data_IF_980472840990
#
_entry.id   IF_980472840990
#
_cell.length_a   1.000
_cell.length_b   1.000
_cell.length_c   1.000
_cell.angle_alpha   90.00
_cell.angle_beta   90.00
_cell.angle_gamma   90.00
#
_symmetry.space_group_name_H-M   'P 1'
#
loop_
_entity.id
_entity.type
_entity.pdbx_description
1 polymer ?
#
# COMPACT_ATOMS: atom_id res chain seq x y z
N UNK A 1 -55.74 24.66 36.77
CA UNK A 1 -55.64 24.61 35.37
C UNK A 1 -54.12 24.22 35.30
N UNK A 2 -53.93 23.17 35.14
CA UNK A 2 -52.50 22.65 34.99
C UNK A 2 -51.74 23.11 33.14
N UNK A 3 -50.70 23.70 33.66
CA UNK A 3 -49.69 24.06 32.64
C UNK A 3 -49.57 22.54 32.45
N UNK A 4 -49.78 22.31 31.16
CA UNK A 4 -49.26 21.70 29.59
C UNK A 4 -47.61 22.08 29.48
N UNK A 5 -46.63 21.42 30.40
CA UNK A 5 -45.56 21.46 29.64
C UNK A 5 -45.51 20.63 28.12
N UNK A 6 -45.21 21.34 27.23
CA UNK A 6 -45.20 20.90 25.96
C UNK A 6 -43.85 19.93 25.56
N UNK A 7 -43.96 18.81 25.23
CA UNK A 7 -42.97 17.69 25.50
C UNK A 7 -41.32 18.28 24.69
N UNK A 8 -40.57 18.42 25.68
CA UNK A 8 -39.39 18.84 24.77
C UNK A 8 -38.83 17.71 23.49
N UNK A 9 -39.14 18.12 21.98
CA UNK A 9 -38.62 17.35 21.30
C UNK A 9 -37.20 16.56 21.13
N UNK A 10 -37.40 15.63 21.63
CA UNK A 10 -36.48 14.46 21.92
C UNK A 10 -36.13 13.96 20.77
N UNK A 11 -34.69 15.23 20.19
CA UNK A 11 -34.19 14.57 18.71
C UNK A 11 -33.77 13.29 18.78
N UNK A 12 -34.30 12.20 17.59
CA UNK A 12 -34.10 10.91 17.48
C UNK A 12 -32.56 10.56 17.32
N UNK A 13 -31.88 9.70 17.88
CA UNK A 13 -30.81 9.36 18.04
C UNK A 13 -30.06 9.08 16.86
N UNK A 14 -30.96 8.62 15.51
CA UNK A 14 -30.16 8.84 14.00
C UNK A 14 -30.08 10.29 13.93
N UNK A 15 -31.15 11.28 13.71
CA UNK A 15 -30.56 12.85 13.39
C UNK A 15 -29.62 13.37 14.33
N UNK A 16 -28.89 12.95 15.68
CA UNK A 16 -28.27 12.74 16.45
C UNK A 16 -26.74 12.48 15.99
N UNK A 17 -26.76 11.19 15.54
CA UNK A 17 -25.51 10.67 14.84
C UNK A 17 -24.91 11.38 13.89
N UNK A 18 -26.25 11.60 12.61
CA UNK A 18 -25.86 11.70 11.54
C UNK A 18 -25.05 13.12 11.90
N UNK A 19 -25.79 14.22 12.05
CA UNK A 19 -25.36 15.58 12.84
C UNK A 19 -23.76 15.74 13.28
N UNK A 20 -23.77 14.59 14.17
CA UNK A 20 -22.34 14.73 15.05
C UNK A 20 -21.34 13.70 13.51
N UNK A 21 -21.67 13.18 12.59
CA UNK A 21 -20.93 12.95 11.31
C UNK A 21 -20.33 14.27 10.75
N UNK A 22 -21.26 14.93 10.20
CA UNK A 22 -21.74 16.00 9.36
C UNK A 22 -20.75 17.32 9.48
N UNK A 23 -20.94 17.02 11.57
CA UNK A 23 -19.79 18.44 11.99
C UNK A 23 -18.86 17.93 12.12
N UNK A 24 -18.41 16.35 12.32
CA UNK A 24 -16.62 15.87 11.92
C UNK A 24 -16.53 16.11 11.14
N UNK A 25 -17.01 15.98 9.88
CA UNK A 25 -16.34 15.85 8.71
C UNK A 25 -16.32 17.50 8.25
N UNK A 26 -17.34 18.46 8.66
CA UNK A 26 -17.09 19.47 8.21
C UNK A 26 -15.85 20.29 8.77
N UNK A 27 -15.30 19.97 10.33
CA UNK A 27 -14.27 20.10 11.05
C UNK A 27 -12.57 19.80 10.08
N UNK A 28 -12.56 18.47 9.68
CA UNK A 28 -11.59 17.94 8.86
C UNK A 28 -11.47 18.61 7.45
N UNK A 29 -12.59 18.82 6.88
CA UNK A 29 -12.91 19.70 5.69
C UNK A 29 -11.75 21.11 6.04
N UNK A 30 -12.04 21.91 7.20
CA UNK A 30 -12.03 23.15 7.35
C UNK A 30 -10.35 23.32 7.67
N UNK A 31 -9.93 21.62 8.27
CA UNK A 31 -8.05 21.66 8.38
C UNK A 31 -7.43 21.14 6.82
N UNK A 32 -8.34 21.50 6.01
CA UNK A 32 -7.83 20.78 4.06
C UNK A 32 -7.04 19.46 4.64
N UNK A 33 -7.77 18.43 5.41
CA UNK A 33 -7.38 16.64 5.25
C UNK A 33 -8.46 16.47 4.50
N UNK A 34 -9.23 17.00 4.45
CA UNK A 34 -10.31 15.94 3.31
C UNK A 34 -10.73 16.96 2.62
N UNK A 35 -11.40 16.73 0.38
CA UNK A 35 -12.49 17.27 0.38
C UNK A 35 -13.14 16.42 -0.20
N UNK A 36 -14.34 17.18 -0.15
CA UNK A 36 -15.71 16.59 -0.87
C UNK A 36 -15.50 16.08 -2.20
N UNK A 37 -14.71 17.21 -3.13
CA UNK A 37 -14.73 17.21 -4.64
C UNK A 37 -14.31 15.80 -5.29
N UNK A 38 -14.84 15.56 -5.98
CA UNK A 38 -14.47 14.48 -6.95
C UNK A 38 -13.14 14.64 -7.23
N UNK A 39 -12.49 13.36 -7.70
CA UNK A 39 -11.23 12.85 -8.61
C UNK A 39 -10.90 13.84 -9.78
N UNK A 40 -9.32 14.21 -9.92
CA UNK A 40 -8.34 13.95 -9.41
C UNK A 40 -8.10 14.64 -8.08
N UNK A 41 -6.83 14.45 -7.38
CA UNK A 41 -6.49 14.90 -6.13
C UNK A 41 -5.88 16.24 -6.90
N UNK A 42 -6.07 17.64 -6.68
CA UNK A 42 -5.31 18.37 -7.12
C UNK A 42 -3.53 18.21 -6.60
N UNK A 43 -3.38 17.60 -5.79
CA UNK A 43 -1.99 17.52 -5.07
C UNK A 43 -1.29 17.17 -6.14
N UNK A 44 -0.14 17.66 -6.25
CA UNK A 44 1.16 17.19 -6.81
C UNK A 44 2.29 16.11 -6.21
N UNK A 45 3.11 15.17 -6.85
CA UNK A 45 4.32 14.65 -6.17
C UNK A 45 5.08 15.63 -5.99
N UNK A 46 5.52 15.93 -4.64
CA UNK A 46 7.25 16.51 -4.70
C UNK A 46 7.76 15.99 -5.89
N UNK A 47 8.85 17.23 -5.84
CA UNK A 47 10.13 16.66 -6.78
C UNK A 47 10.74 15.98 -6.29
N UNK A 48 12.20 15.40 -6.54
CA UNK A 48 13.06 14.70 -6.09
C UNK A 48 14.51 14.92 -6.59
N UNK A 49 15.51 15.33 -5.62
CA UNK A 49 16.63 15.74 -5.51
C UNK A 49 17.36 14.95 -6.32
N UNK A 50 18.66 15.60 -7.45
CA UNK A 50 19.56 14.34 -7.65
C UNK A 50 20.57 13.77 -6.78
N UNK A 51 20.66 13.84 -5.82
CA UNK A 51 20.93 12.87 -4.66
C UNK A 51 20.12 12.20 -3.87
N UNK A 52 18.73 12.04 -4.29
CA UNK A 52 17.74 11.09 -4.01
C UNK A 52 17.71 10.28 -4.83
N UNK A 53 17.93 10.68 -6.63
CA UNK A 53 17.54 10.05 -7.89
C UNK A 53 19.12 9.02 -7.74
N UNK A 54 20.16 9.68 -7.38
CA UNK A 54 20.88 8.81 -7.87
C UNK A 54 21.24 7.70 -6.39
N UNK A 55 20.57 8.13 -5.26
CA UNK A 55 20.19 6.88 -4.35
C UNK A 55 19.27 5.72 -4.97
N UNK A 56 18.34 6.17 -5.83
CA UNK A 56 16.72 5.34 -6.08
C UNK A 56 17.31 4.79 -7.39
N UNK A 57 18.47 5.16 -8.47
CA UNK A 57 18.46 4.43 -9.11
C UNK A 57 19.97 3.65 -8.95
N UNK A 58 20.64 3.81 -8.28
CA UNK A 58 22.01 3.10 -7.76
C UNK A 58 23.27 3.52 -8.31
N UNK A 59 22.82 4.87 -8.57
CA UNK A 59 24.28 4.96 -9.46
C UNK A 59 24.77 6.47 -8.89
N UNK A 60 25.76 7.29 -9.57
CA UNK A 60 26.61 8.29 -8.55
C UNK A 60 25.87 9.51 -9.77
N UNK A 61 25.43 10.64 -8.49
CA UNK A 61 25.07 11.90 -8.71
C UNK A 61 26.06 12.71 -9.54
N UNK A 62 27.03 12.47 -9.87
CA UNK A 62 28.03 12.85 -10.83
C UNK A 62 27.78 12.58 -12.02
N UNK A 63 27.72 11.15 -12.41
CA UNK A 63 26.93 10.50 -13.52
C UNK A 63 25.57 10.94 -14.59
N UNK A 64 24.99 11.37 -12.89
CA UNK A 64 23.95 11.89 -13.24
C UNK A 64 24.06 13.30 -13.97
N UNK A 65 24.46 13.89 -13.75
CA UNK A 65 24.92 15.22 -13.94
C UNK A 65 25.60 15.49 -15.03
N UNK A 66 26.58 14.34 -15.55
CA UNK A 66 27.04 14.63 -16.96
C UNK A 66 26.19 13.88 -17.87
N UNK A 67 25.28 13.10 -17.91
CA UNK A 67 23.97 12.69 -18.44
C UNK A 67 23.05 13.82 -18.84
N UNK A 68 22.62 14.83 -17.82
CA UNK A 68 21.70 16.05 -18.12
C UNK A 68 22.66 16.83 -18.84
N UNK A 69 23.91 16.75 -18.53
CA UNK A 69 24.89 18.26 -19.72
C UNK A 69 25.49 17.58 -20.76
N UNK A 70 25.13 16.03 -20.92
CA UNK A 70 24.99 15.43 -22.66
C UNK A 70 23.97 15.70 -23.28
N UNK A 71 22.24 16.00 -22.92
CA UNK A 71 20.98 16.24 -23.15
C UNK A 71 20.88 14.61 -23.23
N UNK A 72 21.31 13.85 -22.67
CA UNK A 72 20.50 12.48 -22.64
C UNK A 72 19.60 12.22 -21.25
N UNK A 73 18.63 11.70 -21.43
CA UNK A 73 17.32 11.29 -20.69
C UNK A 73 16.75 12.49 -20.46
N UNK A 74 15.51 12.66 -19.63
CA UNK A 74 15.02 13.36 -19.23
C UNK A 74 15.47 15.05 -18.70
N UNK A 75 15.10 16.50 -19.32
CA UNK A 75 15.32 17.28 -18.88
C UNK A 75 15.34 18.15 -17.07
N UNK A 76 16.08 17.87 -16.16
CA UNK A 76 15.71 18.25 -14.87
C UNK A 76 15.50 19.57 -14.89
N UNK A 77 14.08 19.74 -13.78
CA UNK A 77 13.98 20.88 -12.95
C UNK A 77 15.24 22.05 -12.79
N UNK A 78 15.41 23.14 -12.92
CA UNK A 78 16.44 24.08 -12.26
C UNK A 78 15.81 24.73 -11.32
N UNK A 79 16.17 24.86 -10.19
CA UNK A 79 16.18 25.22 -8.83
C UNK A 79 17.24 26.44 -8.41
N UNK A 80 16.85 27.49 -7.51
CA UNK A 80 18.27 28.17 -7.18
C UNK A 80 19.35 27.24 -7.32
N UNK A 81 20.53 28.67 -7.37
CA UNK A 81 22.06 27.58 -7.54
C UNK A 81 22.06 26.60 -8.38
N UNK A 82 21.11 26.46 -10.05
CA UNK A 82 21.37 25.37 -10.82
C UNK A 82 21.20 23.75 -9.92
N UNK A 83 20.63 23.92 -8.78
CA UNK A 83 20.06 22.60 -8.25
C UNK A 83 19.22 21.63 -9.22
N UNK A 84 19.33 20.47 -8.70
CA UNK A 84 18.74 20.24 -10.19
C UNK A 84 17.50 19.11 -9.40
N UNK A 85 15.95 19.02 -9.94
CA UNK A 85 15.34 18.07 -9.37
C UNK A 85 14.72 17.41 -10.43
N UNK A 86 13.86 16.25 -10.60
CA UNK A 86 13.23 15.51 -11.36
C UNK A 86 11.72 14.87 -10.65
N UNK A 87 11.03 15.01 -11.63
CA UNK A 87 9.71 14.52 -11.35
C UNK A 87 9.49 12.56 -11.21
N UNK A 88 8.80 11.98 -10.59
CA UNK A 88 8.64 10.51 -10.84
C UNK A 88 8.72 10.25 -12.02
N UNK A 89 7.78 10.68 -13.20
CA UNK A 89 7.92 10.42 -14.10
C UNK A 89 9.49 10.57 -14.89
N UNK A 90 9.84 11.61 -14.53
CA UNK A 90 11.50 11.88 -15.25
C UNK A 90 12.56 10.66 -14.77
N UNK A 91 12.40 10.14 -13.51
CA UNK A 91 12.86 9.05 -13.07
C UNK A 91 12.49 7.81 -13.54
N UNK A 92 11.37 7.63 -14.38
CA UNK A 92 11.00 6.37 -15.00
C UNK A 92 11.66 6.52 -16.32
N UNK A 93 11.70 7.54 -17.00
CA UNK A 93 12.38 7.63 -17.81
C UNK A 93 13.68 7.42 -17.98
N UNK A 94 14.13 7.90 -16.91
CA UNK A 94 15.91 7.65 -16.69
C UNK A 94 15.96 6.13 -16.31
N UNK A 95 15.46 5.78 -15.72
CA UNK A 95 15.25 3.98 -15.45
C UNK A 95 14.91 3.12 -16.80
N UNK A 96 14.45 3.57 -18.08
CA UNK A 96 14.28 3.05 -19.49
C UNK A 96 15.32 3.39 -19.81
N UNK A 97 15.78 4.71 -19.80
CA UNK A 97 17.40 5.08 -20.72
C UNK A 97 18.27 4.40 -20.51
N UNK A 98 18.42 4.27 -18.91
CA UNK A 98 19.53 3.44 -18.36
C UNK A 98 19.53 2.11 -18.29
N UNK A 99 18.32 1.33 -18.75
CA UNK A 99 18.20 0.00 -19.01
C UNK A 99 18.63 -0.41 -20.59
N UNK A 100 18.25 0.40 -21.23
CA UNK A 100 18.14 0.35 -22.59
C UNK A 100 20.01 0.40 -22.77
N UNK A 101 20.74 1.56 -22.53
CA UNK A 101 22.19 1.88 -22.19
C UNK A 101 23.03 0.63 -21.57
N UNK A 102 22.48 0.19 -20.56
CA UNK A 102 23.06 -0.97 -19.77
C UNK A 102 22.46 -2.24 -19.90
N UNK A 103 21.98 -3.14 -20.96
CA UNK A 103 21.79 -4.14 -20.98
C UNK A 103 21.67 -5.59 -19.80
N UNK A 104 22.99 -5.37 -19.51
CA UNK A 104 23.23 -6.10 -18.36
C UNK A 104 23.15 -5.82 -17.36
N UNK A 105 22.56 -4.59 -16.59
CA UNK A 105 22.23 -4.21 -15.38
C UNK A 105 20.59 -3.81 -15.53
N UNK A 106 19.36 -4.43 -16.69
CA UNK A 106 18.15 -3.71 -17.32
C UNK A 106 17.74 -3.68 -16.22
N UNK A 107 17.90 -5.25 -15.20
CA UNK A 107 16.62 -5.65 -14.25
C UNK A 107 17.34 -4.62 -12.58
N UNK A 108 18.43 -3.86 -12.84
CA UNK A 108 18.92 -3.01 -11.80
C UNK A 108 17.50 -1.77 -12.15
N UNK A 109 17.64 -0.97 -12.87
CA UNK A 109 16.73 0.20 -13.43
C UNK A 109 15.55 -0.37 -13.51
N UNK A 110 15.07 -1.27 -14.27
CA UNK A 110 13.70 -1.89 -14.54
C UNK A 110 13.64 -3.39 -14.40
N UNK A 111 12.93 -3.21 -12.87
CA UNK A 111 12.68 -4.60 -11.71
C UNK A 111 11.28 -5.36 -12.30
N UNK A 112 10.74 -4.91 -13.59
CA UNK A 112 9.39 -4.94 -14.44
C UNK A 112 9.29 -6.77 -14.15
N UNK A 113 8.39 -6.96 -14.77
CA UNK A 113 7.85 -8.39 -15.45
C UNK A 113 8.10 -8.49 -16.74
N UNK A 114 9.02 -9.67 -16.69
CA UNK A 114 9.54 -10.07 -18.18
C UNK A 114 7.98 -11.05 -18.54
N UNK A 115 8.29 -11.17 -20.00
CA UNK A 115 7.66 -12.37 -20.64
C UNK A 115 8.21 -13.91 -19.65
N UNK A 116 6.62 -14.24 -19.34
CA UNK A 116 6.78 -15.40 -18.15
C UNK A 116 6.62 -15.10 -17.25
N UNK A 117 6.91 -13.88 -16.58
CA UNK A 117 6.98 -13.62 -14.66
C UNK A 117 5.41 -13.61 -15.03
N UNK A 118 4.63 -14.15 -13.29
CA UNK A 118 3.80 -14.34 -13.26
C UNK A 118 3.60 -12.97 -12.69
N UNK A 119 2.17 -11.90 -12.33
CA UNK A 119 1.63 -11.06 -12.00
C UNK A 119 2.34 -11.43 -10.61
N UNK A 120 2.47 -10.11 -9.37
CA UNK A 120 2.28 -10.71 -8.10
C UNK A 120 1.11 -10.22 -7.24
N UNK A 121 0.59 -10.75 -6.92
CA UNK A 121 -0.66 -10.52 -6.14
C UNK A 121 -0.46 -10.68 -4.60
N UNK A 122 -0.50 -9.40 -4.31
CA UNK A 122 0.06 -9.60 -2.47
C UNK A 122 -1.06 -9.18 -1.53
N UNK A 123 -1.85 -9.93 -1.21
CA UNK A 123 -2.91 -9.80 -0.09
C UNK A 123 -2.28 -9.48 1.52
N UNK A 124 -2.50 -7.96 1.56
CA UNK A 124 -2.13 -7.39 2.75
C UNK A 124 -3.32 -7.59 3.90
N UNK A 125 -3.29 -8.07 4.88
CA UNK A 125 -4.20 -8.63 5.98
C UNK A 125 -3.62 -8.50 7.10
N UNK A 126 -4.72 -8.69 7.84
CA UNK A 126 -4.41 -8.82 9.58
C UNK A 126 -4.23 -7.55 10.25
N UNK A 127 -4.18 -7.63 11.45
CA UNK A 127 -3.72 -6.78 12.75
C UNK A 127 -3.66 -4.92 12.23
N UNK A 128 -3.22 -4.57 13.22
CA UNK A 128 -2.71 -2.65 13.30
C UNK A 128 -2.01 -2.64 12.21
N UNK A 129 -2.30 -1.79 11.44
CA UNK A 129 -1.28 -1.08 10.08
C UNK A 129 -1.54 -2.01 8.86
N UNK A 130 -2.50 -2.85 8.96
CA UNK A 130 -2.17 -3.37 7.14
C UNK A 130 -2.43 -2.16 6.18
N UNK A 131 -3.32 -1.54 6.37
CA UNK A 131 -3.57 -0.15 5.61
C UNK A 131 -2.89 0.35 5.06
N UNK A 132 -1.91 1.27 6.18
CA UNK A 132 -0.59 1.69 6.29
C UNK A 132 0.39 0.93 5.83
N UNK A 133 0.61 -0.31 5.89
CA UNK A 133 1.46 -0.93 5.01
C UNK A 133 1.40 -0.98 3.53
N UNK A 134 -0.02 -1.33 3.23
CA UNK A 134 -0.34 -1.65 1.85
C UNK A 134 -0.22 -0.50 0.82
N UNK A 135 -0.38 1.09 1.57
CA UNK A 135 -0.08 2.30 1.36
C UNK A 135 1.35 2.83 1.23
N UNK A 136 2.13 2.46 1.79
CA UNK A 136 3.57 2.31 1.73
C UNK A 136 4.32 1.09 0.87
N UNK A 137 3.71 -0.10 0.74
CA UNK A 137 4.40 -0.89 0.03
C UNK A 137 4.02 -0.26 -1.58
N UNK A 138 2.86 -0.03 -1.79
CA UNK A 138 2.42 0.53 -3.38
C UNK A 138 3.03 1.11 -3.76
N UNK A 139 3.48 2.42 -2.72
CA UNK A 139 4.20 3.65 -3.62
C UNK A 139 5.65 3.46 -2.86
N UNK A 140 6.64 2.41 -2.39
CA UNK A 140 7.42 2.25 -2.53
C UNK A 140 8.03 1.32 -3.80
N UNK A 141 6.88 0.19 -3.74
CA UNK A 141 7.37 -0.78 -5.11
C UNK A 141 7.10 0.52 -6.96
N UNK A 142 6.01 1.52 -6.74
CA UNK A 142 6.38 2.50 -7.73
C UNK A 142 7.46 3.21 -8.08
N UNK A 143 8.02 3.80 -6.42
CA UNK A 143 8.96 4.32 -6.41
C UNK A 143 10.61 3.87 -7.11
N UNK A 144 10.27 2.00 -6.99
CA UNK A 144 11.28 1.42 -7.63
C UNK A 144 11.37 1.03 -9.37
N UNK A 145 10.18 1.68 -9.51
CA UNK A 145 9.77 1.40 -10.95
C UNK A 145 9.09 0.09 -11.55
N UNK A 146 7.97 -0.46 -10.13
CA UNK A 146 7.12 -1.63 -10.54
C UNK A 146 5.99 -0.33 -11.52
N UNK A 147 5.09 -1.16 -12.15
CA UNK A 147 3.84 -0.99 -12.04
C UNK A 147 2.58 -1.53 -11.60
N UNK A 148 2.61 -0.69 -10.62
CA UNK A 148 1.14 -1.04 -9.18
C UNK A 148 -0.27 -0.77 -9.63
N UNK A 149 -0.75 -1.48 -9.29
CA UNK A 149 -2.09 -1.63 -8.71
C UNK A 149 -2.34 -1.86 -7.28
N UNK A 150 -2.94 -0.61 -6.63
CA UNK A 150 -3.21 -0.73 -4.90
C UNK A 150 -4.89 -1.34 -5.32
N UNK A 151 -5.44 -2.31 -4.46
CA UNK A 151 -6.96 -2.02 -4.39
C UNK A 151 -7.66 -2.38 -3.02
N UNK A 152 -8.35 -0.87 -3.00
CA UNK A 152 -8.67 -1.05 -1.23
C UNK A 152 -10.64 -1.89 -1.11
N UNK A 153 -10.09 -2.93 -0.47
CA UNK A 153 -11.52 -4.05 -0.61
C UNK A 153 -12.12 -3.44 1.24
N UNK A 154 -12.03 -2.94 1.48
CA UNK A 154 -12.13 -2.11 2.64
C UNK A 154 -14.08 -1.52 1.99
N UNK A 155 -14.82 -1.53 2.97
CA UNK A 155 -15.88 -0.90 2.25
C UNK A 155 -16.01 1.22 3.31
N UNK A 156 -15.05 0.77 4.03
CA UNK A 156 -15.25 2.64 4.50
C UNK A 156 -13.51 2.97 3.59
N UNK A 157 -12.91 2.56 2.97
CA UNK A 157 -12.43 2.96 2.33
C UNK A 157 -11.05 3.77 2.59
N UNK A 158 -10.80 3.36 3.18
CA UNK A 158 -9.47 3.10 4.27
C UNK A 158 -7.88 3.61 3.57
N UNK A 159 -7.97 2.84 2.79
CA UNK A 159 -6.32 2.79 1.72
C UNK A 159 -6.52 4.34 0.92
N UNK A 160 -7.99 4.21 0.07
CA UNK A 160 -8.37 4.91 -0.38
C UNK A 160 -8.15 6.39 -0.17
N UNK A 161 -8.61 6.83 1.42
CA UNK A 161 -8.77 7.98 1.89
C UNK A 161 -7.45 8.41 2.05
N UNK A 162 -6.12 7.39 2.23
CA UNK A 162 -4.38 7.89 2.54
C UNK A 162 -4.47 7.97 1.01
N UNK A 163 -4.48 7.81 0.08
CA UNK A 163 -4.74 8.54 -1.18
C UNK A 163 -5.41 9.37 -1.84
N UNK A 164 -6.02 10.04 -0.87
CA UNK A 164 -6.81 11.45 -0.86
C UNK A 164 -8.47 11.36 -1.44
N UNK A 165 -8.65 10.01 -1.80
CA UNK A 165 -9.89 9.44 -2.45
C UNK A 165 -10.85 9.49 -1.05
N UNK A 166 -11.73 9.99 -0.84
CA UNK A 166 -12.72 10.14 -0.32
C UNK A 166 -14.24 9.61 0.06
N UNK A 167 -14.88 8.38 0.00
CA UNK A 167 -16.34 8.03 -0.68
C UNK A 167 -17.32 8.11 0.37
N UNK A 168 -17.11 8.89 1.66
CA UNK A 168 -18.19 9.41 2.64
C UNK A 168 -19.50 8.45 2.78
N UNK A 169 -19.48 7.28 3.10
CA UNK A 169 -19.78 6.36 3.34
C UNK A 169 -21.23 6.22 2.32
N UNK A 170 -21.48 7.22 1.06
CA UNK A 170 -22.29 7.06 0.47
C UNK A 170 -21.50 6.12 -0.86
N UNK A 171 -22.84 4.97 -1.30
CA UNK A 171 -21.98 4.05 -2.27
C UNK A 171 -22.11 5.28 -3.44
N UNK A 172 -20.89 5.10 -4.16
CA UNK A 172 -20.33 5.70 -5.18
C UNK A 172 -20.81 4.97 -6.49
N UNK A 173 -21.82 4.77 -7.18
CA UNK A 173 -22.09 3.73 -8.18
C UNK A 173 -21.32 3.87 -9.22
N UNK A 174 -20.49 2.10 -8.75
CA UNK A 174 -19.84 1.44 -9.85
C UNK A 174 -18.39 2.28 -9.84
N UNK A 175 -17.62 2.50 -8.72
CA UNK A 175 -16.75 3.34 -8.22
C UNK A 175 -15.53 2.36 -7.93
N UNK A 176 -16.14 1.26 -7.34
CA UNK A 176 -15.04 0.34 -6.68
C UNK A 176 -14.57 -1.18 -6.98
N UNK A 177 -14.16 -1.75 -6.94
CA UNK A 177 -14.17 -3.48 -7.17
C UNK A 177 -15.59 -3.69 -7.20
N UNK A 178 -16.48 -3.33 -6.47
CA UNK A 178 -17.64 -4.08 -6.47
C UNK A 178 -18.33 -3.98 -8.13
N UNK A 179 -17.78 -2.81 -9.33
CA UNK A 179 -18.39 -2.88 -10.28
C UNK A 179 -18.02 -4.36 -11.46
N UNK A 180 -16.77 -4.91 -10.95
CA UNK A 180 -16.33 -5.97 -11.52
C UNK A 180 -16.19 -7.33 -11.40
N UNK A 181 -16.87 -7.74 -9.70
CA UNK A 181 -17.33 -8.19 -8.81
C UNK A 181 -18.79 -8.99 -8.66
N UNK A 182 -20.05 -7.96 -8.92
CA UNK A 182 -21.20 -7.66 -8.73
C UNK A 182 -22.01 -9.35 -9.55
N UNK A 183 -23.19 -9.77 -9.17
CA UNK A 183 -23.71 -10.67 -9.19
C UNK A 183 -25.22 -10.00 -10.83
N UNK A 184 -25.32 -9.42 -10.82
CA UNK A 184 -26.46 -8.44 -11.83
C UNK A 184 -25.68 -8.19 -13.04
N UNK A 185 -26.34 -8.35 -14.13
CA UNK A 185 -25.91 -7.47 -15.15
C UNK A 185 -25.13 -6.13 -15.84
N UNK A 186 -25.44 -5.27 -14.45
CA UNK A 186 -24.24 -3.93 -14.25
C UNK A 186 -22.89 -3.99 -14.27
N UNK A 187 -22.47 -5.44 -14.35
CA UNK A 187 -21.05 -6.00 -14.26
C UNK A 187 -20.33 -5.35 -15.52
N UNK A 188 -19.29 -4.61 -14.89
CA UNK A 188 -17.96 -4.10 -15.66
C UNK A 188 -16.44 -4.48 -15.31
N UNK A 189 -15.50 -4.14 -17.09
CA UNK A 189 -14.14 -4.80 -16.54
C UNK A 189 -13.51 -3.33 -15.20
N UNK A 190 -13.07 -3.95 -14.29
CA UNK A 190 -12.33 -3.64 -13.37
C UNK A 190 -11.52 -2.15 -13.84
N UNK A 191 -11.07 -2.31 -15.49
CA UNK A 191 -10.28 -1.19 -15.92
C UNK A 191 -10.75 -0.15 -15.88
N UNK A 192 -12.55 0.07 -15.43
CA UNK A 192 -13.36 1.10 -15.64
C UNK A 192 -13.08 2.21 -14.49
N UNK A 193 -12.92 1.20 -13.02
CA UNK A 193 -12.77 1.98 -11.43
C UNK A 193 -11.77 2.15 -11.52
N UNK A 194 -10.32 1.83 -12.11
CA UNK A 194 -9.13 1.84 -12.08
C UNK A 194 -9.16 3.52 -12.16
N UNK A 195 -7.90 4.25 -11.32
CA UNK A 195 -8.18 5.85 -10.93
C UNK A 195 -6.08 5.92 -11.20
N UNK A 196 -5.90 6.83 -11.39
CA UNK A 196 -4.53 7.81 -11.22
C UNK A 196 -3.97 8.29 -9.83
N UNK A 197 -2.76 7.75 -9.49
CA UNK A 197 -2.37 8.23 -8.33
C UNK A 197 -1.71 9.42 -8.48
N UNK A 198 -1.12 9.85 -7.31
CA UNK A 198 0.32 11.02 -7.43
C UNK A 198 1.18 10.43 -7.75
N UNK A 199 1.80 8.99 -8.16
CA UNK A 199 2.89 8.43 -8.46
C UNK A 199 2.40 7.85 -9.45
N UNK A 200 3.15 8.28 -10.54
CA UNK A 200 3.28 7.61 -11.88
C UNK A 200 4.18 6.31 -11.70
N UNK A 201 3.41 5.40 -12.55
CA UNK A 201 3.61 3.96 -12.24
C UNK A 201 2.69 3.27 -11.11
N UNK A 202 1.90 3.85 -10.60
CA UNK A 202 0.91 3.78 -9.33
C UNK A 202 -0.99 3.88 -9.65
N UNK A 203 -1.22 2.88 -9.59
CA UNK A 203 -2.58 3.41 -10.24
C UNK A 203 -3.72 2.79 -8.57
N UNK A 204 -4.94 3.23 -8.62
CA UNK A 204 -5.83 2.72 -7.15
C UNK A 204 -7.10 2.42 -7.70
N UNK A 205 -7.84 0.99 -7.32
CA UNK A 205 -9.34 0.70 -7.47
C UNK A 205 -9.40 1.31 -6.17
N UNK A 206 -10.83 2.18 -5.66
CA UNK A 206 -10.87 2.74 -4.34
C UNK A 206 -11.72 1.36 -3.78
N UNK A 207 -12.09 1.85 -2.67
CA UNK A 207 -12.92 1.43 -1.69
C UNK A 207 -13.94 2.49 -1.66
N UNK A 208 -15.27 1.71 -0.86
CA UNK A 208 -16.35 2.28 -0.92
C UNK A 208 -17.37 1.35 -0.35
N UNK A 209 -18.53 2.02 0.21
CA UNK A 209 -19.67 1.56 0.80
C UNK A 209 -20.20 0.51 -0.08
N UNK A 210 -19.99 0.35 -1.12
CA UNK A 210 -21.43 -0.32 -2.47
C UNK A 210 -20.17 -1.96 -1.83
N UNK A 211 -18.89 -1.59 -1.86
CA UNK A 211 -18.38 -3.05 -1.09
C UNK A 211 -19.26 -4.15 -0.38
N UNK A 212 -20.35 -3.43 0.45
CA UNK A 212 -21.10 -4.40 1.75
C UNK A 212 -22.06 -4.83 0.94
N UNK A 213 -22.66 -3.90 -0.33
CA UNK A 213 -23.33 -4.83 -1.39
C UNK A 213 -23.55 -5.88 -1.14
N UNK A 214 -21.84 -6.57 -2.13
CA UNK A 214 -21.18 -7.69 -2.36
C UNK A 214 -21.45 -8.46 -1.53
N UNK A 215 -20.81 -8.20 0.42
CA UNK A 215 -20.81 -9.23 1.35
C UNK A 215 -22.40 -9.36 1.61
N UNK A 216 -23.49 -8.74 2.00
CA UNK A 216 -24.89 -8.99 1.55
C UNK A 216 -25.18 -9.45 0.40
N UNK A 217 -24.61 -9.98 -0.40
CA UNK A 217 -25.39 -10.70 -1.68
C UNK A 217 -24.75 -12.16 -1.59
N UNK A 218 -23.22 -12.08 -1.14
CA UNK A 218 -22.69 -13.32 -0.82
C UNK A 218 -22.86 -14.25 0.34
N UNK A 219 -23.29 -13.55 1.70
CA UNK A 219 -24.23 -13.51 2.93
C UNK A 219 -25.57 -14.32 1.97
N UNK A 220 -26.40 -13.89 1.51
CA UNK A 220 -27.84 -14.13 1.20
C UNK A 220 -27.80 -15.20 0.12
N UNK A 221 -27.03 -15.70 -0.64
CA UNK A 221 -26.37 -16.49 -1.32
C UNK A 221 -25.99 -17.83 -1.08
N UNK A 222 -24.65 -17.58 0.13
CA UNK A 222 -24.61 -18.69 1.10
C UNK A 222 -25.53 -19.05 1.76
N UNK A 223 -26.16 -18.67 2.05
CA UNK A 223 -27.73 -19.27 2.77
C UNK A 223 -28.68 -19.84 1.96
N UNK A 224 -28.30 -19.86 0.65
CA UNK A 224 -29.46 -20.45 -0.16
C UNK A 224 -29.22 -22.13 -0.60
N UNK A 225 -29.63 -22.84 -0.80
CA UNK A 225 -29.27 -24.30 -0.83
C UNK A 225 -28.67 -24.38 -2.80
N UNK A 226 -28.84 -23.34 -3.34
CA UNK A 226 -27.73 -23.20 -4.36
C UNK A 226 -26.66 -22.26 -4.45
N UNK A 227 -26.36 -22.02 -3.23
CA UNK A 227 -24.76 -21.67 -3.26
C UNK A 227 -23.70 -22.16 -3.47
N UNK A 228 -23.15 -22.10 -4.36
CA UNK A 228 -21.91 -22.35 -4.56
C UNK A 228 -20.60 -21.34 -4.24
N UNK A 229 -19.88 -21.63 -3.09
CA UNK A 229 -18.94 -20.78 -2.63
C UNK A 229 -17.72 -20.31 -3.85
N UNK A 230 -17.72 -21.29 -4.94
CA UNK A 230 -16.43 -20.61 -6.02
C UNK A 230 -17.24 -19.84 -6.35
N UNK A 231 -18.44 -19.05 -6.63
CA UNK A 231 -18.66 -17.79 -7.80
C UNK A 231 -17.99 -16.98 -6.89
N UNK A 232 -17.86 -16.52 -5.82
CA UNK A 232 -17.74 -15.37 -4.89
C UNK A 232 -16.31 -15.00 -5.06
N UNK A 233 -15.44 -16.05 -4.95
CA UNK A 233 -13.92 -15.72 -5.40
C UNK A 233 -13.32 -15.45 -6.24
N UNK A 234 -14.17 -16.49 -7.06
CA UNK A 234 -13.43 -16.74 -8.96
C UNK A 234 -14.04 -14.98 -9.52
N UNK A 235 -14.70 -14.69 -9.24
CA UNK A 235 -14.93 -12.72 -9.62
C UNK A 235 -14.23 -12.15 -9.70
N UNK A 236 -13.35 -12.07 -8.47
CA UNK A 236 -11.97 -11.42 -8.25
C UNK A 236 -10.97 -11.83 -8.84
N UNK A 237 -10.34 -13.00 -9.23
CA UNK A 237 -9.44 -14.17 -10.25
C UNK A 237 -9.67 -13.80 -11.19
N UNK A 238 -10.91 -13.38 -11.91
CA UNK A 238 -11.36 -13.24 -13.32
C UNK A 238 -11.53 -11.87 -13.37
N UNK A 239 -11.30 -11.13 -12.74
CA UNK A 239 -11.80 -9.22 -12.70
C UNK A 239 -9.99 -9.06 -12.98
N UNK A 240 -9.51 -10.00 -12.07
CA UNK A 240 -7.40 -9.40 -11.80
C UNK A 240 -7.09 -9.80 -12.54
N UNK A 241 -7.65 -10.92 -14.30
CA UNK A 241 -6.53 -11.20 -15.00
C UNK A 241 -7.09 -9.63 -16.26
N UNK A 242 -8.01 -9.42 -16.03
CA UNK A 242 -8.42 -7.88 -17.28
C UNK A 242 -7.08 -7.51 -17.15
N UNK A 243 -6.54 -6.80 -15.99
CA UNK A 243 -5.27 -6.23 -16.24
C UNK A 243 -3.36 -6.95 -15.99
N UNK A 244 -3.84 -7.66 -15.61
CA UNK A 244 -2.29 -9.01 -16.05
C UNK A 244 -1.26 -8.35 -16.56
N UNK A 245 -1.70 -7.75 -17.53
CA UNK A 245 -0.49 -7.57 -18.86
C UNK A 245 0.27 -6.06 -18.32
N UNK A 246 -0.97 -5.83 -17.66
CA UNK A 246 -0.82 -3.46 -17.37
C UNK A 246 0.44 -3.24 -16.20
N UNK A 247 0.56 -4.42 -14.98
CA UNK A 247 1.01 -4.41 -14.30
C UNK A 247 1.82 -5.74 -13.81
N UNK A 248 3.22 -5.34 -12.84
CA UNK A 248 3.76 -6.44 -12.14
C UNK A 248 3.60 -6.64 -10.79
N UNK A 249 2.85 -5.91 -9.77
CA UNK A 249 2.37 -5.89 -9.01
C UNK A 249 0.81 -5.29 -8.67
N UNK A 250 0.07 -6.14 -8.41
CA UNK A 250 -1.47 -5.68 -7.08
C UNK A 250 -0.96 -5.84 -5.55
N UNK A 251 -1.30 -4.69 -5.22
CA UNK A 251 -1.53 -4.67 -3.20
C UNK A 251 -3.16 -4.78 -2.80
N UNK A 252 -3.60 -5.77 -2.83
CA UNK A 252 -5.11 -5.89 -2.25
C UNK A 252 -5.16 -5.55 -0.22
N UNK A 253 -5.64 -4.25 -0.44
CA UNK A 253 -5.51 -3.92 1.05
C UNK A 253 -6.92 -4.53 1.53
N UNK A 254 -7.29 -5.58 2.35
CA UNK A 254 -8.24 -6.15 2.86
C UNK A 254 -8.54 -6.03 4.29
N UNK A 255 -9.48 -5.56 4.26
CA UNK A 255 -10.52 -5.25 5.66
C UNK A 255 -10.59 -6.60 6.62
N UNK A 256 -11.55 -6.59 7.60
CA UNK A 256 -11.58 -7.72 8.49
C UNK A 256 -12.71 -9.24 8.54
N UNK A 257 -12.02 -9.34 7.10
CA UNK A 257 -12.85 -10.67 6.50
C UNK A 257 -13.27 -10.72 6.24
N UNK A 258 -14.65 -11.70 5.57
CA UNK A 258 -15.80 -12.03 4.90
C UNK A 258 -15.26 -12.34 3.51
N UNK A 259 -16.37 -12.22 2.39
CA UNK A 259 -15.92 -13.29 1.48
C UNK A 259 -15.45 -12.18 0.68
N UNK A 260 -15.06 -10.97 0.75
CA UNK A 260 -13.89 -9.68 0.06
C UNK A 260 -12.24 -10.74 -0.13
N UNK A 261 -12.54 -10.37 1.68
CA UNK A 261 -11.43 -11.09 1.89
C UNK A 261 -10.87 -12.34 1.38
N UNK A 262 -11.65 -12.83 1.47
CA UNK A 262 -11.85 -14.81 0.99
C UNK A 262 -11.47 -15.03 -0.74
N UNK A 263 -12.09 -13.75 -1.28
CA UNK A 263 -11.37 -13.71 -2.70
C UNK A 263 -10.44 -13.13 -2.90
N UNK A 264 -9.69 -12.39 -2.27
CA UNK A 264 -7.81 -11.94 -2.23
C UNK A 264 -7.68 -13.05 -1.79
N UNK A 265 -7.95 -14.37 -0.86
CA UNK A 265 -6.57 -14.84 -0.56
C UNK A 265 -6.62 -16.03 -1.98
N UNK A 266 -7.87 -16.28 -2.49
CA UNK A 266 -7.81 -16.79 -3.46
C UNK A 266 -6.92 -16.76 -4.76
N UNK A 267 -7.29 -15.11 -4.71
CA UNK A 267 -6.38 -14.57 -6.20
C UNK A 267 -5.24 -14.12 -6.11
N UNK A 268 -4.62 -13.98 -4.07
CA UNK A 268 -3.29 -13.94 -4.35
C UNK A 268 -2.25 -14.75 -4.96
N UNK A 269 -1.02 -14.35 -4.68
CA UNK A 269 0.22 -15.08 -5.18
C UNK A 269 1.11 -15.24 -4.06
N UNK A 270 1.26 -13.83 -3.03
CA UNK A 270 1.59 -13.63 -2.07
C UNK A 270 0.53 -13.34 -0.49
N UNK A 271 0.69 -14.06 0.25
CA UNK A 271 0.28 -13.20 1.26
C UNK A 271 1.01 -12.77 2.83
N UNK A 272 0.78 -11.29 2.85
CA UNK A 272 1.66 -10.47 3.64
C UNK A 272 0.57 -10.43 4.95
N UNK A 273 0.98 -10.59 6.05
CA UNK A 273 0.51 -11.07 7.61
C UNK A 273 1.00 -9.63 8.22
N UNK A 274 0.25 -9.04 8.68
CA UNK A 274 0.86 -7.88 9.66
C UNK A 274 0.74 -7.90 11.23
N UNK A 275 1.76 -7.40 12.08
CA UNK A 275 1.24 -7.90 13.18
C UNK A 275 2.28 -6.98 14.11
N UNK A 276 1.44 -6.09 15.27
CA UNK A 276 2.08 -5.42 16.13
C UNK A 276 2.82 -6.58 17.17
N UNK A 277 3.75 -6.48 18.02
CA UNK A 277 4.69 -7.12 18.77
C UNK A 277 3.82 -7.01 19.90
N UNK A 278 2.19 -7.18 20.21
CA UNK A 278 1.99 -7.01 21.56
C UNK A 278 0.79 -7.91 21.75
N UNK A 279 1.01 -8.91 22.77
CA UNK A 279 -0.04 -9.88 23.31
C UNK A 279 -1.04 -9.74 22.98
N UNK A 280 -2.19 -8.75 22.50
CA UNK A 280 -3.60 -9.03 22.19
C UNK A 280 -3.45 -9.03 20.81
N UNK A 281 -2.76 -8.25 20.03
CA UNK A 281 -2.06 -8.15 18.79
C UNK A 281 -1.65 -9.56 17.88
N UNK A 282 -1.08 -10.16 18.53
CA UNK A 282 -0.75 -11.71 18.20
C UNK A 282 -2.04 -12.72 18.56
N UNK A 283 -2.32 -12.64 19.78
CA UNK A 283 -3.67 -13.22 19.92
C UNK A 283 -4.82 -13.25 18.75
N UNK A 284 -5.38 -12.38 18.74
CA UNK A 284 -5.96 -11.69 17.07
C UNK A 284 -5.43 -12.18 15.64
N UNK A 285 -4.10 -11.96 15.70
CA UNK A 285 -3.52 -12.28 14.40
C UNK A 285 -3.84 -14.12 14.61
N UNK A 286 -3.48 -14.81 15.31
CA UNK A 286 -3.69 -16.33 15.57
C UNK A 286 -5.55 -16.61 15.18
N UNK A 287 -5.93 -15.70 15.99
CA UNK A 287 -8.04 -15.80 15.17
C UNK A 287 -8.00 -15.84 13.74
N UNK A 288 -7.10 -14.90 12.83
CA UNK A 288 -7.32 -14.56 11.44
C UNK A 288 -6.63 -15.31 10.85
N UNK A 289 -5.57 -16.47 11.30
CA UNK A 289 -4.89 -17.33 10.71
C UNK A 289 -6.00 -18.74 10.81
N UNK A 290 -6.46 -18.68 11.91
CA UNK A 290 -8.13 -19.78 11.81
C UNK A 290 -9.03 -19.58 10.72
N UNK A 291 -9.50 -18.28 10.59
CA UNK A 291 -10.07 -17.96 9.63
C UNK A 291 -9.38 -18.00 8.33
N UNK A 292 -8.33 -17.77 7.92
CA UNK A 292 -7.81 -18.20 6.56
C UNK A 292 -7.68 -19.83 6.13
N UNK A 293 -7.27 -20.40 7.19
CA UNK A 293 -7.39 -21.81 6.58
C UNK A 293 -8.76 -22.35 6.42
N UNK A 294 -10.13 -21.59 7.36
CA UNK A 294 -11.26 -22.07 7.19
C UNK A 294 -11.38 -21.82 5.82
N UNK A 295 -11.39 -20.82 4.84
CA UNK A 295 -11.49 -20.27 3.58
C UNK A 295 -11.22 -20.94 2.78
N UNK A 296 -9.83 -20.93 3.28
CA UNK A 296 -8.92 -21.80 2.17
C UNK A 296 -9.43 -23.19 2.05
N UNK A 297 -10.06 -23.73 2.75
CA UNK A 297 -10.20 -25.01 3.18
C UNK A 297 -11.76 -25.79 2.36
N UNK A 298 -12.67 -24.21 2.41
CA UNK A 298 -13.87 -23.96 1.70
C UNK A 298 -13.85 -24.22 0.23
N UNK A 299 -12.64 -22.97 -0.34
CA UNK A 299 -12.07 -23.32 -1.36
C UNK A 299 -11.91 -24.28 -1.88
N UNK A 300 -10.96 -25.50 -1.57
CA UNK A 300 -10.41 -25.89 -1.95
C UNK A 300 -11.57 -27.43 -2.23
N UNK A 301 -12.66 -27.55 -1.07
CA UNK A 301 -13.92 -28.26 -0.73
C UNK A 301 -15.16 -27.95 -2.03
N UNK A 302 -14.88 -26.42 -2.46
CA UNK A 302 -15.19 -26.26 -4.01
C UNK A 302 -15.23 -26.85 -5.20
N UNK A 303 -13.47 -28.03 -5.21
CA UNK A 303 -13.09 -28.42 -6.35
C UNK A 303 -11.79 -27.24 -6.82
N UNK A 304 -11.22 -26.30 -6.43
CA UNK A 304 -10.52 -25.21 -6.65
C UNK A 304 -9.32 -25.35 -5.55
N UNK A 305 -7.89 -24.53 -6.46
CA UNK A 305 -6.66 -24.84 -5.72
C UNK A 305 -6.13 -23.28 -5.35
N UNK A 306 -5.70 -23.06 -3.83
CA UNK A 306 -4.75 -21.64 -3.53
C UNK A 306 -3.61 -22.26 -3.45
N UNK A 307 -3.01 -21.41 -4.36
CA UNK A 307 -1.52 -21.51 -4.34
C UNK A 307 -0.54 -20.60 -3.87
N UNK A 308 0.21 -20.18 -3.05
CA UNK A 308 0.60 -19.02 -2.66
C UNK A 308 2.08 -19.27 -2.94
N UNK A 309 3.07 -18.73 -3.44
CA UNK A 309 4.26 -18.62 -4.03
C UNK A 309 5.17 -18.24 -2.39
N UNK A 310 4.67 -17.22 -1.66
CA UNK A 310 5.06 -16.87 -0.32
C UNK A 310 4.06 -16.79 0.49
N UNK A 311 4.38 -16.92 2.16
CA UNK A 311 3.13 -16.43 3.38
C UNK A 311 4.38 -15.86 4.16
N UNK A 312 4.13 -14.67 4.70
CA UNK A 312 5.14 -13.77 5.05
C UNK A 312 4.60 -13.05 6.36
N UNK A 313 5.06 -13.10 7.29
CA UNK A 313 4.65 -11.73 8.75
C UNK A 313 5.60 -10.46 8.83
N UNK A 314 5.06 -9.74 9.09
CA UNK A 314 5.55 -8.13 8.83
C UNK A 314 5.35 -7.58 10.34
N UNK A 315 6.35 -7.34 11.14
CA UNK A 315 6.19 -6.71 12.58
C UNK A 315 6.38 -5.16 11.81
N UNK A 316 4.80 -4.75 12.71
CA UNK A 316 4.56 -3.36 12.21
C UNK A 316 4.36 -2.52 13.45
N UNK A 317 4.56 -1.35 13.54
CA UNK A 317 4.65 -0.08 14.51
C UNK A 317 4.89 -0.87 15.93
N UNK A 318 6.76 -1.42 15.57
CA UNK A 318 7.89 -1.47 16.90
C UNK A 318 8.39 -0.24 17.17
N UNK A 319 8.69 -0.66 18.75
CA UNK A 319 9.57 0.31 19.12
C UNK A 319 10.67 -0.58 19.46
N UNK A 320 11.53 -0.14 18.84
CA UNK A 320 12.94 -1.14 19.17
C UNK A 320 13.65 -1.04 20.55
N UNK A 321 12.81 -0.07 21.30
CA UNK A 321 13.77 0.13 22.97
C UNK A 321 12.69 -0.68 23.96
N UNK A 322 11.75 -1.09 23.44
CA UNK A 322 10.64 -1.72 24.20
C UNK A 322 11.19 -3.00 24.43
N UNK A 323 11.87 -3.62 25.26
CA UNK A 323 12.08 -5.02 25.67
C UNK A 323 11.21 -6.05 25.85
N UNK A 324 9.53 -5.52 26.02
CA UNK A 324 8.60 -6.68 25.91
C UNK A 324 8.08 -6.44 24.42
N UNK A 325 8.22 -5.77 24.02
CA UNK A 325 8.11 -6.40 22.11
C UNK A 325 9.29 -6.77 21.54
N UNK A 326 10.52 -6.62 22.17
CA UNK A 326 11.37 -7.58 21.90
C UNK A 326 11.12 -9.08 21.96
N UNK A 327 11.14 -8.87 23.14
CA UNK A 327 10.50 -10.62 23.88
C UNK A 327 9.44 -11.12 22.83
N UNK A 328 8.66 -10.38 22.39
CA UNK A 328 7.53 -10.53 21.63
C UNK A 328 8.05 -11.08 20.47
N UNK A 329 8.69 -10.28 19.74
CA UNK A 329 9.60 -10.52 18.18
C UNK A 329 10.03 -12.09 18.47
N UNK A 330 10.88 -12.26 19.52
CA UNK A 330 11.73 -13.03 19.53
C UNK A 330 10.90 -15.10 19.91
N UNK A 331 9.19 -14.17 20.66
CA UNK A 331 8.72 -15.75 20.35
C UNK A 331 8.31 -15.89 19.45
N UNK A 332 7.62 -14.89 18.68
CA UNK A 332 7.10 -15.12 17.13
C UNK A 332 8.30 -15.86 15.78
N UNK A 333 9.37 -15.61 16.28
CA UNK A 333 10.41 -16.15 15.23
C UNK A 333 10.42 -17.40 15.65
N UNK A 334 10.51 -18.03 16.94
CA UNK A 334 10.14 -19.62 17.15
C UNK A 334 9.56 -20.18 16.50
N UNK A 335 8.47 -20.03 16.07
CA UNK A 335 6.82 -20.68 14.98
C UNK A 335 7.46 -20.33 13.93
N UNK A 336 7.41 -18.94 13.68
CA UNK A 336 7.43 -18.99 11.92
C UNK A 336 8.88 -18.64 11.24
N UNK A 337 9.39 -18.94 11.76
CA UNK A 337 11.19 -19.03 11.76
C UNK A 337 11.42 -17.81 10.75
N UNK A 338 11.98 -18.07 8.82
CA UNK A 338 11.82 -17.45 7.90
C UNK A 338 10.55 -16.91 7.42
N UNK A 339 9.63 -17.57 7.72
CA UNK A 339 8.36 -16.51 7.79
C UNK A 339 7.70 -15.43 7.64
N UNK A 340 8.26 -15.01 9.49
CA UNK A 340 8.59 -13.67 9.99
C UNK A 340 9.67 -12.95 9.17
N UNK A 341 9.50 -11.86 8.60
CA UNK A 341 10.20 -10.73 8.34
C UNK A 341 11.32 -10.35 9.04
N UNK A 342 12.18 -9.91 8.42
CA UNK A 342 13.66 -9.63 9.52
C UNK A 342 13.27 -8.19 9.30
N UNK A 343 12.75 -7.66 8.98
CA UNK A 343 12.99 -6.30 8.79
C UNK A 343 11.62 -6.21 9.56
N UNK A 344 11.09 -4.56 10.57
CA UNK A 344 10.26 -4.46 11.15
C UNK A 344 9.97 -2.74 10.68
N UNK A 345 8.76 -2.59 10.37
CA UNK A 345 8.07 -1.24 10.56
C UNK A 345 8.19 -0.88 11.92
N UNK A 346 8.92 0.48 12.35
CA UNK A 346 8.66 0.85 13.70
C UNK A 346 7.62 2.21 13.66
N UNK A 347 7.24 2.15 15.18
CA UNK A 347 6.28 2.97 15.51
C UNK A 347 6.84 4.56 15.21
N UNK A 348 6.49 5.25 14.97
CA UNK A 348 6.94 6.26 14.00
C UNK A 348 6.05 7.67 14.46
N UNK A 349 6.57 8.65 15.15
CA UNK A 349 5.91 10.45 14.88
C UNK A 349 5.79 11.05 13.33
N UNK A 350 7.21 10.30 12.28
CA UNK A 350 6.95 11.24 11.37
C UNK A 350 6.12 10.53 10.43
N UNK A 351 5.40 9.04 10.85
CA UNK A 351 4.46 8.58 10.03
C UNK A 351 3.03 9.60 10.48
N UNK A 352 2.88 9.12 11.54
CA UNK A 352 1.68 10.12 12.44
C UNK A 352 1.39 11.29 11.86
N UNK A 353 2.25 11.97 11.59
CA UNK A 353 2.27 13.41 11.65
C UNK A 353 2.40 13.72 10.32
N UNK A 354 2.83 12.85 9.33
CA UNK A 354 2.55 12.85 7.76
C UNK A 354 1.11 12.42 7.42
N UNK A 355 0.33 11.40 8.31
CA UNK A 355 -1.05 11.21 7.98
C UNK A 355 -2.00 12.11 8.55
N UNK A 356 -1.32 13.02 9.59
CA UNK A 356 -2.11 14.10 10.33
C UNK A 356 -2.07 15.21 8.82
N UNK A 357 -1.38 14.92 7.68
CA UNK A 357 -1.16 16.02 6.66
C UNK A 357 -1.57 15.55 5.62
N UNK A 358 -2.68 14.56 5.66
CA UNK A 358 -3.31 13.46 4.28
C UNK A 358 -1.85 13.10 3.66
N UNK A 359 -0.63 12.69 3.65
CA UNK A 359 0.37 12.56 3.12
C UNK A 359 1.13 10.92 3.33
N UNK A 360 1.97 10.70 2.75
CA UNK A 360 3.11 9.71 2.77
C UNK A 360 4.25 10.37 3.63
N UNK A 361 5.22 9.71 4.20
CA UNK A 361 6.91 10.16 3.60
C UNK A 361 7.31 10.26 2.59
N UNK A 362 6.89 9.44 1.84
CA UNK A 362 7.61 9.43 0.23
C UNK A 362 7.00 10.99 -0.64
N UNK A 363 5.87 11.16 0.05
CA UNK A 363 5.09 12.42 -0.69
C UNK A 363 5.79 13.97 -0.38
N UNK A 364 6.71 13.54 1.22
CA UNK A 364 7.20 14.64 2.21
C UNK A 364 8.71 15.12 2.21
N UNK A 365 9.29 16.14 2.04
CA UNK A 365 10.64 15.75 2.13
C UNK A 365 11.18 15.83 3.92
N UNK A 366 12.35 15.82 4.25
CA UNK A 366 13.07 15.30 5.21
C UNK A 366 12.59 16.59 6.66
N UNK A 367 12.22 17.79 6.09
CA UNK A 367 12.19 19.05 6.41
C UNK A 367 10.74 19.33 7.08
N UNK A 368 9.68 18.23 6.73
CA UNK A 368 8.65 18.72 6.78
C UNK A 368 7.74 17.67 8.37
N UNK A 369 8.91 16.80 8.73
CA UNK A 369 8.32 16.08 9.87
C UNK A 369 9.34 15.65 11.02
N UNK A 370 10.63 16.79 10.80
CA UNK A 370 11.40 16.54 11.81
C UNK A 370 12.72 15.44 10.86
N UNK A 371 13.82 16.02 10.91
CA UNK A 371 15.10 15.45 9.84
C UNK A 371 15.20 13.94 10.30
N UNK A 372 15.55 13.75 11.38
CA UNK A 372 15.87 12.49 12.66
C UNK A 372 14.75 10.99 12.42
N UNK A 373 13.40 12.02 12.79
CA UNK A 373 12.12 10.93 12.86
C UNK A 373 12.05 10.78 11.40
N UNK A 374 12.12 11.23 10.68
CA UNK A 374 11.81 10.82 8.75
C UNK A 374 13.12 10.03 8.48
N UNK A 375 14.16 10.00 8.85
CA UNK A 375 15.45 9.35 8.27
C UNK A 375 15.21 8.10 8.73
N UNK A 376 14.72 7.97 9.90
CA UNK A 376 15.04 6.80 10.93
C UNK A 376 13.12 5.82 10.39
N UNK A 377 11.99 6.33 10.72
CA UNK A 377 11.00 5.93 9.77
C UNK A 377 11.43 5.41 8.21
N UNK A 378 11.77 6.22 7.37
CA UNK A 378 12.14 6.07 5.92
C UNK A 378 13.36 4.86 5.63
N UNK A 379 14.13 4.55 6.96
CA UNK A 379 14.81 3.42 6.48
C UNK A 379 14.40 1.78 7.14
N UNK A 380 12.83 2.07 7.97
CA UNK A 380 12.51 0.80 8.44
C UNK A 380 11.15 0.54 7.33
N UNK A 381 10.54 1.59 6.64
CA UNK A 381 9.74 1.39 5.49
C UNK A 381 10.31 0.93 4.08
N UNK A 382 11.53 1.50 3.86
CA UNK A 382 12.43 0.79 2.95
C UNK A 382 13.13 -0.60 3.18
N UNK A 383 13.71 -0.76 4.34
CA UNK A 383 13.98 -2.42 4.96
C UNK A 383 12.39 -2.70 4.82
N UNK A 384 11.75 -3.11 4.85
CA UNK A 384 10.29 -4.20 4.89
C UNK A 384 10.15 -4.43 3.09
N UNK A 385 10.15 -2.53 2.63
CA UNK A 385 9.69 -3.03 1.13
C UNK A 385 10.91 -4.03 0.40
N UNK A 386 11.83 -3.60 0.64
CA UNK A 386 13.26 -4.22 0.02
C UNK A 386 13.36 -5.83 0.10
N UNK A 387 12.91 -6.11 1.79
CA UNK A 387 12.82 -7.51 1.85
C UNK A 387 11.73 -8.22 0.74
N UNK A 388 10.44 -7.71 0.98
CA UNK A 388 9.07 -8.15 0.04
C UNK A 388 9.64 -7.94 -1.62
N UNK A 389 10.66 -6.87 -1.99
CA UNK A 389 10.71 -6.92 -3.34
C UNK A 389 11.92 -8.29 -3.92
N UNK A 390 12.59 -8.44 -2.96
CA UNK A 390 13.64 -9.27 -2.74
C UNK A 390 12.64 -11.12 -3.14
N UNK A 391 11.49 -11.12 -1.86
CA UNK A 391 10.86 -12.19 -2.00
C UNK A 391 10.22 -12.93 -3.27
N UNK A 392 9.62 -11.57 -4.37
CA UNK A 392 8.91 -11.15 -5.47
C UNK A 392 10.37 -11.83 -6.60
N UNK A 393 11.38 -11.36 -6.56
CA UNK A 393 12.60 -11.33 -7.04
C UNK A 393 12.66 -12.86 -7.27
N UNK A 394 12.74 -14.03 -5.77
CA UNK A 394 12.96 -14.86 -6.14
C UNK A 394 11.81 -15.89 -6.74
N UNK A 395 10.55 -15.33 -6.52
CA UNK A 395 8.94 -15.93 -6.71
C UNK A 395 9.38 -16.20 -8.99
N UNK A 396 10.16 -15.13 -9.05
CA UNK A 396 10.17 -14.82 -10.85
C UNK A 396 12.00 -15.33 -11.20
N UNK A 397 12.13 -16.08 -10.46
CA UNK A 397 14.11 -16.33 -10.05
C UNK A 397 14.68 -16.05 -10.79
N UNK A 398 14.86 -14.59 -10.36
CA UNK A 398 15.99 -13.24 -9.75
C UNK A 398 16.82 -13.73 -8.48
N UNK A 399 17.67 -12.93 -8.66
CA UNK A 399 18.68 -12.61 -7.47
C UNK A 399 18.19 -11.88 -6.47
N UNK A 400 18.16 -11.67 -5.42
CA UNK A 400 17.83 -10.70 -4.70
C UNK A 400 19.12 -9.35 -4.31
N UNK A 401 18.31 -8.81 -4.22
CA UNK A 401 19.35 -7.20 -4.73
C UNK A 401 19.18 -6.31 -3.82
N UNK A 402 17.48 -5.86 -3.51
CA UNK A 402 17.17 -4.63 -3.08
C UNK A 402 17.84 -4.84 -1.58
N UNK A 403 17.59 -5.91 -0.50
CA UNK A 403 18.18 -5.66 1.19
C UNK A 403 19.59 -5.39 0.81
N UNK A 404 20.23 -5.67 -0.01
CA UNK A 404 21.77 -5.34 -0.38
C UNK A 404 21.95 -4.17 -0.50
N UNK A 405 21.27 -3.06 -1.75
CA UNK A 405 21.21 -2.20 -1.76
C UNK A 405 20.57 -1.24 -0.64
N UNK A 406 19.75 -1.49 -0.01
CA UNK A 406 19.13 -0.64 1.43
C UNK A 406 20.45 -0.45 2.03
N UNK A 407 20.97 -1.83 2.65
CA UNK A 407 22.29 -1.51 3.60
C UNK A 407 23.11 -0.60 2.98
N UNK A 408 23.77 -0.47 1.68
CA UNK A 408 24.66 0.20 0.86
C UNK A 408 24.56 2.07 1.02
N UNK A 409 23.12 2.41 0.98
CA UNK A 409 22.72 3.70 0.94
C UNK A 409 23.32 4.40 2.76
N UNK A 410 22.39 3.65 3.60
CA UNK A 410 22.74 3.42 4.79
C UNK A 410 24.63 3.49 5.18
N UNK A 411 25.15 2.66 4.72
CA UNK A 411 26.65 2.98 4.79
C UNK A 411 27.58 4.13 4.37
N UNK A 412 26.60 4.40 3.29
CA UNK A 412 26.76 5.70 2.29
C UNK A 412 27.15 6.96 3.13
N UNK A 413 25.62 7.33 3.60
CA UNK A 413 25.08 8.31 4.31
C UNK A 413 26.17 8.89 5.66
N UNK A 414 26.42 7.43 6.20
CA UNK A 414 26.87 8.21 7.45
C UNK A 414 28.49 8.35 6.83
N UNK A 415 29.54 8.10 5.92
CA UNK A 415 30.91 8.22 5.73
C UNK A 415 30.73 9.91 4.98
N UNK A 416 29.38 10.25 4.49
CA UNK A 416 29.35 11.54 4.30
C UNK A 416 29.02 12.60 5.10
N UNK A 417 28.41 12.01 6.36
CA UNK A 417 28.03 12.89 7.67
C UNK A 417 29.44 13.30 8.15
N UNK A 418 30.20 12.06 8.34
CA UNK A 418 31.45 11.86 9.28
C UNK A 418 32.67 12.95 8.81
N UNK A 419 32.64 12.76 6.74
CA UNK A 419 33.60 14.28 6.61
C UNK A 419 33.29 14.93 6.87
N UNK A 420 31.71 15.74 6.41
CA UNK A 420 31.54 16.73 7.32
C UNK A 420 31.80 17.57 8.39
N UNK A 421 31.92 16.76 9.74
CA UNK A 421 32.10 17.36 11.08
C UNK A 421 33.34 17.20 10.89
N UNK A 422 34.60 16.99 10.35
CA UNK A 422 36.51 16.99 10.50
C UNK A 422 36.52 18.49 9.69
N UNK A 423 35.62 18.94 8.91
CA UNK A 423 36.39 20.27 8.51
C UNK A 423 35.51 21.63 9.40
N UNK A 424 35.97 21.74 10.49
CA UNK A 424 35.68 22.87 11.21
C UNK A 424 36.17 23.08 12.31
#
# INVERSE_FOLDING_TARGET
MPHSEKPVDQERIVERVQRHGDSIWALIEAQGMATRAPFPDPRTLRSFSLGEVAEILGVSGSYLRQLSIDGLGPTPELGTAGRRSYTLGQINELRDYLASSRPKEALKFCPRRRQGDKLQIISVVAGPASTTTSFYLAQGLALQGFRVLAIDLDSHGSLSGMFGYYSFGYPVHNASMYAAIRYDDDQKSIRSVIQPTLFDGLHLVPGSAELSIFEEDCGRLFRSENFKYPDASSRMVSALKEVDADYDVVVLSCGDGGFLTAGAYEAATGVLVTVRPEMPDIVSMTSSLYSFTHFVALIERAGRTVNHDFFKYLVTRHDPRDVSQQKSIAMLREPLGDDLLTATVWESDAIRQAGDKGRSLYELSSGSVGRSSYEQAMKSLNSANAEIMDIMSEVWGRAPFYVSQASRSTTAGKASSESRGLSK
#
